data_IF_368960498663
#
_entry.id   IF_368960498663
#
_cell.length_a   1.000
_cell.length_b   1.000
_cell.length_c   1.000
_cell.angle_alpha   90.00
_cell.angle_beta   90.00
_cell.angle_gamma   90.00
#
_symmetry.space_group_name_H-M   'P 1'
#
loop_
_entity.id
_entity.type
_entity.pdbx_description
1 polymer ?
#
# COMPACT_ATOMS: atom_id res chain seq x y z
N UNK A 1 15.69 4.25 -11.51
CA UNK A 1 14.69 3.17 -12.46
C UNK A 1 14.25 4.21 -13.44
N UNK A 2 13.39 3.83 -14.15
CA UNK A 2 12.81 4.24 -15.45
C UNK A 2 11.40 3.94 -15.53
N UNK A 3 10.51 5.19 -15.60
CA UNK A 3 9.08 4.56 -15.33
C UNK A 3 9.15 3.88 -16.88
N UNK A 4 8.13 2.87 -16.81
CA UNK A 4 7.55 2.16 -18.26
C UNK A 4 6.50 3.38 -19.39
N UNK A 5 5.99 4.17 -18.52
CA UNK A 5 4.86 4.94 -19.34
C UNK A 5 5.73 6.55 -19.79
N UNK A 6 6.50 7.04 -19.33
CA UNK A 6 7.05 8.38 -19.89
C UNK A 6 8.39 8.36 -19.78
N UNK A 7 9.06 7.03 -19.59
CA UNK A 7 10.71 6.94 -19.33
C UNK A 7 11.66 7.75 -18.51
N UNK A 8 10.80 9.30 -17.56
CA UNK A 8 11.26 9.68 -16.72
C UNK A 8 12.82 8.64 -15.33
N UNK A 9 13.31 9.31 -15.75
CA UNK A 9 14.73 8.68 -14.44
C UNK A 9 13.97 8.83 -13.56
N UNK A 10 13.62 8.18 -12.35
CA UNK A 10 13.28 8.17 -11.08
C UNK A 10 14.56 8.06 -9.90
N UNK A 11 15.09 9.08 -9.22
CA UNK A 11 16.02 9.11 -8.45
C UNK A 11 16.03 8.06 -7.11
N UNK A 12 16.51 7.38 -7.45
CA UNK A 12 16.59 6.84 -5.57
C UNK A 12 17.48 6.91 -4.77
N UNK A 13 17.67 8.71 -4.01
CA UNK A 13 18.28 9.52 -2.79
C UNK A 13 17.87 9.21 -1.79
N UNK A 14 16.62 8.57 -1.53
CA UNK A 14 16.08 7.88 -0.37
C UNK A 14 17.11 6.72 0.14
N UNK A 15 17.37 6.93 1.88
CA UNK A 15 17.78 5.65 2.41
C UNK A 15 17.24 5.10 3.26
N UNK A 16 16.58 3.97 3.58
CA UNK A 16 15.80 3.52 4.75
C UNK A 16 16.73 2.43 5.45
N UNK A 17 16.61 2.88 6.85
CA UNK A 17 17.74 2.08 7.53
C UNK A 17 16.51 1.00 8.52
N UNK A 18 16.82 -0.55 7.60
CA UNK A 18 15.97 -1.34 8.17
C UNK A 18 17.22 -2.25 9.03
N UNK A 19 16.50 -2.74 10.42
CA UNK A 19 17.09 -4.03 11.46
C UNK A 19 17.21 -4.91 10.69
N UNK A 20 17.85 -5.78 11.31
CA UNK A 20 17.88 -6.89 11.06
C UNK A 20 17.67 -7.98 12.71
N UNK A 21 17.44 -9.22 12.20
CA UNK A 21 16.98 -10.28 13.30
C UNK A 21 18.12 -9.63 14.47
N UNK A 22 19.40 -9.85 13.65
CA UNK A 22 21.17 -9.87 14.48
C UNK A 22 21.09 -8.69 14.86
N UNK A 23 20.62 -7.53 14.79
CA UNK A 23 20.48 -6.23 15.73
C UNK A 23 21.52 -5.52 15.10
N UNK A 24 21.82 -5.46 13.67
CA UNK A 24 22.46 -4.86 12.55
C UNK A 24 21.40 -3.85 12.01
N UNK A 25 22.20 -2.68 11.61
CA UNK A 25 21.23 -1.66 10.75
C UNK A 25 21.60 -1.84 9.04
N UNK A 26 20.67 -2.04 8.43
CA UNK A 26 20.66 -2.36 6.54
C UNK A 26 20.51 -0.72 6.08
N UNK A 27 21.30 0.21 5.37
CA UNK A 27 20.93 1.01 4.22
C UNK A 27 20.29 0.35 3.07
N UNK A 28 19.06 0.45 2.97
CA UNK A 28 18.45 0.03 1.66
C UNK A 28 17.78 1.34 1.06
N UNK A 29 18.56 1.63 -0.13
CA UNK A 29 18.22 2.50 -1.29
C UNK A 29 16.60 2.30 -1.67
N UNK A 30 16.02 3.22 -1.35
CA UNK A 30 14.94 3.58 -1.98
C UNK A 30 14.33 4.78 -2.98
N UNK A 31 13.54 4.69 -3.38
CA UNK A 31 12.82 5.97 -4.28
C UNK A 31 12.53 6.83 -3.24
N UNK A 32 12.66 8.48 -4.12
CA UNK A 32 12.67 9.68 -2.87
C UNK A 32 10.83 9.66 -3.11
N UNK A 33 10.28 9.40 -4.69
CA UNK A 33 9.42 9.64 -5.17
C UNK A 33 8.46 8.08 -4.98
N UNK A 34 6.96 8.44 -4.86
CA UNK A 34 6.30 7.41 -4.63
C UNK A 34 6.13 6.39 -6.12
N UNK A 35 6.28 5.34 -6.45
CA UNK A 35 6.83 4.33 -7.26
C UNK A 35 6.62 3.06 -7.19
N UNK A 36 5.65 1.95 -7.96
CA UNK A 36 5.73 0.71 -7.60
C UNK A 36 6.44 0.01 -9.23
N UNK A 37 6.99 -1.22 -8.60
CA UNK A 37 7.83 -1.94 -9.75
C UNK A 37 6.72 -2.40 -10.74
N UNK A 38 7.46 -2.46 -12.22
CA UNK A 38 6.17 -2.96 -13.32
C UNK A 38 6.47 -4.35 -13.18
N UNK A 39 4.90 -4.83 -12.89
CA UNK A 39 4.74 -6.44 -12.59
C UNK A 39 5.58 -6.92 -13.95
N UNK A 40 5.64 -6.34 -15.11
CA UNK A 40 5.96 -7.11 -16.72
C UNK A 40 7.52 -7.04 -16.36
N UNK A 41 8.29 -6.29 -15.46
CA UNK A 41 9.44 -5.58 -15.77
C UNK A 41 10.05 -5.78 -14.33
N UNK A 42 10.01 -6.18 -13.47
CA UNK A 42 9.98 -6.13 -11.92
C UNK A 42 11.78 -5.94 -12.12
N UNK A 43 12.69 -6.35 -13.16
CA UNK A 43 14.44 -5.45 -12.86
C UNK A 43 14.80 -4.61 -13.46
N UNK A 44 13.91 -3.54 -13.13
CA UNK A 44 14.54 -2.39 -13.61
C UNK A 44 13.45 -1.29 -14.20
N UNK A 45 12.03 -1.59 -14.47
CA UNK A 45 10.82 -0.78 -14.66
C UNK A 45 10.03 -0.70 -13.62
N UNK A 46 9.67 0.79 -13.61
CA UNK A 46 8.41 1.51 -12.48
C UNK A 46 7.62 1.84 -13.16
N UNK A 47 6.74 1.91 -12.28
CA UNK A 47 5.24 2.92 -12.59
C UNK A 47 5.61 4.06 -11.70
N UNK A 48 5.43 4.99 -12.40
CA UNK A 48 6.05 6.13 -11.17
C UNK A 48 4.76 7.22 -10.82
N UNK A 49 4.31 7.46 -10.04
CA UNK A 49 3.52 8.11 -8.92
C UNK A 49 2.15 8.89 -10.21
N UNK A 50 3.07 9.69 -10.96
CA UNK A 50 2.51 10.88 -11.90
C UNK A 50 1.55 9.57 -13.19
N UNK A 51 1.67 8.94 -13.44
CA UNK A 51 1.77 7.99 -14.33
C UNK A 51 0.67 7.04 -14.05
N UNK A 52 0.56 6.63 -12.92
CA UNK A 52 -0.55 5.94 -11.92
C UNK A 52 -2.17 6.68 -11.68
N UNK A 53 -1.72 8.19 -11.31
CA UNK A 53 -2.50 9.10 -11.05
C UNK A 53 -3.19 9.34 -12.54
N UNK A 54 -2.98 9.37 -13.53
CA UNK A 54 -3.35 9.79 -15.11
C UNK A 54 -3.68 8.60 -15.69
N UNK A 55 -4.10 7.48 -15.34
CA UNK A 55 -4.98 6.36 -15.07
C UNK A 55 -4.09 5.34 -16.25
N UNK A 56 -2.82 5.72 -16.32
CA UNK A 56 -2.40 5.00 -17.15
C UNK A 56 -1.55 3.33 -17.06
N UNK A 57 -2.14 2.94 -16.17
CA UNK A 57 -2.07 1.28 -15.75
C UNK A 57 -3.40 0.47 -16.05
N UNK A 58 -4.47 1.16 -16.61
CA UNK A 58 -5.39 0.85 -16.94
C UNK A 58 -5.21 -0.14 -18.66
N UNK A 59 -4.11 -0.13 -18.98
CA UNK A 59 -3.86 -1.08 -20.02
C UNK A 59 -3.36 -2.56 -19.51
N UNK A 60 -2.68 -2.56 -17.82
CA UNK A 60 -2.68 -4.06 -17.33
C UNK A 60 -3.90 -4.72 -17.46
N UNK A 61 -3.65 -5.95 -17.15
CA UNK A 61 -4.81 -7.10 -16.93
C UNK A 61 -5.61 -6.82 -15.21
N UNK A 62 -6.64 -7.33 -14.99
CA UNK A 62 -7.45 -6.89 -13.74
C UNK A 62 -6.61 -7.45 -12.57
N UNK A 63 -5.22 -8.61 -12.92
CA UNK A 63 -4.72 -9.08 -11.78
C UNK A 63 -3.70 -8.49 -11.55
N UNK A 64 -2.91 -7.82 -12.49
CA UNK A 64 -2.11 -6.94 -12.46
C UNK A 64 -2.70 -5.47 -11.89
N UNK A 65 -3.36 -4.95 -12.55
CA UNK A 65 -4.46 -3.90 -11.89
C UNK A 65 -4.47 -4.03 -10.27
N UNK A 66 -4.82 -4.91 -9.73
CA UNK A 66 -5.01 -5.30 -8.27
C UNK A 66 -3.89 -4.87 -7.71
N UNK A 67 -2.53 -5.85 -8.04
CA UNK A 67 -1.73 -5.66 -7.25
C UNK A 67 -0.85 -4.54 -7.30
N UNK A 68 -0.62 -3.60 -8.72
CA UNK A 68 -0.76 -2.11 -8.80
C UNK A 68 -1.08 -1.34 -7.76
N UNK A 69 -2.46 -1.26 -7.53
CA UNK A 69 -3.39 -0.44 -7.14
C UNK A 69 -3.17 -0.72 -5.36
N UNK A 70 -2.89 -2.25 -5.02
CA UNK A 70 -2.77 -2.30 -3.22
C UNK A 70 -0.96 -2.43 -3.43
N UNK A 71 -0.05 -1.81 -3.81
CA UNK A 71 1.36 -1.65 -4.22
C UNK A 71 1.45 0.15 -3.54
N UNK A 72 0.79 0.60 -4.46
CA UNK A 72 0.59 2.13 -4.54
C UNK A 72 -0.14 2.42 -3.13
N UNK A 73 -1.45 1.53 -2.81
CA UNK A 73 -1.42 2.19 -1.54
C UNK A 73 -1.10 2.11 -0.19
N UNK A 74 0.01 0.85 -0.69
CA UNK A 74 1.14 0.51 0.72
C UNK A 74 2.50 1.65 0.50
N UNK A 75 2.85 2.18 -0.82
CA UNK A 75 3.54 2.93 -0.82
C UNK A 75 2.92 4.32 -0.14
N UNK A 76 1.82 4.39 -0.39
CA UNK A 76 1.01 5.56 0.12
C UNK A 76 1.32 6.08 1.29
N UNK A 77 0.79 5.08 1.99
CA UNK A 77 0.69 4.65 3.68
C UNK A 77 2.77 5.00 4.12
N UNK A 78 3.74 4.81 3.62
CA UNK A 78 5.03 4.75 3.36
C UNK A 78 5.05 5.81 3.53
N UNK A 79 5.04 7.09 2.72
CA UNK A 79 5.23 8.33 2.46
C UNK A 79 3.93 9.20 3.24
N UNK A 80 3.38 8.65 4.08
CA UNK A 80 2.67 9.23 5.42
C UNK A 80 1.20 10.08 4.31
N UNK A 81 0.82 9.53 3.25
CA UNK A 81 0.09 10.52 2.73
C UNK A 81 -1.26 9.50 2.61
N UNK A 82 -1.92 8.84 3.56
CA UNK A 82 -2.86 7.96 3.88
C UNK A 82 -4.26 8.28 2.59
N UNK A 83 -5.05 9.74 1.96
CA UNK A 83 -5.76 10.16 1.51
C UNK A 83 -5.45 9.46 0.11
N UNK A 84 -4.56 9.76 -0.38
CA UNK A 84 -4.03 8.97 -1.84
C UNK A 84 -4.07 7.15 -1.29
N UNK A 85 -3.62 6.34 -0.19
CA UNK A 85 -3.97 4.80 0.33
C UNK A 85 -5.30 4.14 0.18
N UNK A 86 -6.24 5.52 0.55
CA UNK A 86 -7.11 5.05 0.89
C UNK A 86 -7.90 4.88 -0.94
N UNK A 87 -7.82 5.82 -1.78
CA UNK A 87 -8.23 6.09 -3.32
C UNK A 87 -7.42 4.19 -4.16
N UNK A 88 -6.37 4.20 -3.71
CA UNK A 88 -5.75 3.15 -4.87
C UNK A 88 -6.21 2.07 -3.68
N UNK A 89 -6.43 1.35 -2.39
CA UNK A 89 -7.07 0.41 -1.54
C UNK A 89 -8.21 0.13 -2.01
N UNK A 90 -9.00 1.39 -2.28
CA UNK A 90 -10.34 1.05 -2.65
C UNK A 90 -10.51 0.86 -4.12
N UNK A 91 -9.19 1.34 -4.79
CA UNK A 91 -9.54 0.53 -6.51
C UNK A 91 -9.04 -0.72 -6.20
N UNK A 92 -8.71 -1.15 -5.71
CA UNK A 92 -8.27 -2.83 -5.74
C UNK A 92 -9.15 -3.16 -5.22
N UNK A 93 -9.99 -2.56 -4.40
CA UNK A 93 -11.35 -3.78 -3.48
C UNK A 93 -12.22 -4.32 -4.73
N UNK A 94 -12.25 -3.08 -5.43
CA UNK A 94 -13.27 -3.21 -6.77
C UNK A 94 -12.81 -4.33 -7.43
N UNK A 95 -11.66 -4.22 -7.42
CA UNK A 95 -11.65 -5.63 -8.25
C UNK A 95 -11.69 -6.85 -7.74
N UNK A 96 -10.74 -6.95 -6.87
CA UNK A 96 -11.61 -8.37 -5.79
C UNK A 96 -11.18 -7.27 -3.88
N UNK A 97 -11.96 -7.96 -3.89
CA UNK A 97 -12.56 -8.15 -2.03
C UNK A 97 -11.83 -8.73 -1.37
N UNK A 98 -10.84 -9.06 -0.57
CA UNK A 98 -9.68 -10.02 0.37
C UNK A 98 -9.58 -9.24 1.63
N UNK A 99 -9.28 -10.29 2.09
CA UNK A 99 -9.26 -10.23 3.86
C UNK A 99 -8.00 -9.19 3.73
N UNK A 100 -6.76 -8.55 3.16
CA UNK A 100 -5.90 -7.90 3.04
C UNK A 100 -5.94 -6.85 2.94
N UNK A 101 -6.91 -6.44 1.96
CA UNK A 101 -6.89 -5.19 1.32
C UNK A 101 -8.28 -4.32 2.30
N UNK A 102 -8.95 -5.08 3.01
CA UNK A 102 -10.07 -4.69 3.85
C UNK A 102 -9.01 -4.49 4.95
N UNK A 103 -8.19 -5.14 5.20
CA UNK A 103 -7.17 -4.32 6.32
C UNK A 103 -6.34 -2.94 6.27
N UNK A 104 -6.37 -3.22 5.04
CA UNK A 104 -5.37 -2.30 4.61
C UNK A 104 -5.79 -0.86 4.23
N UNK A 105 -6.82 -0.86 3.66
CA UNK A 105 -8.16 0.21 3.60
C UNK A 105 -8.59 0.63 5.29
N UNK A 106 -8.57 -0.61 6.41
CA UNK A 106 -8.90 0.12 7.69
C UNK A 106 -7.90 0.55 8.14
N UNK A 107 -6.55 0.53 7.75
CA UNK A 107 -5.15 0.51 8.80
C UNK A 107 -5.54 2.25 8.01
N UNK A 108 -5.38 2.40 7.09
CA UNK A 108 -5.41 3.54 6.09
C UNK A 108 -6.71 4.62 6.82
N UNK A 109 -7.67 4.51 7.01
CA UNK A 109 -9.17 4.71 7.72
C UNK A 109 -8.47 5.18 9.29
N UNK A 110 -7.88 4.48 9.86
CA UNK A 110 -7.63 4.82 11.27
C UNK A 110 -6.60 5.98 11.35
N UNK A 111 -5.28 5.86 10.81
CA UNK A 111 -4.27 7.19 10.31
C UNK A 111 -5.39 8.31 9.98
N UNK A 112 -6.42 8.09 9.06
CA UNK A 112 -7.09 9.29 9.26
C UNK A 112 -8.39 10.02 10.37
N UNK A 113 -8.16 8.94 11.21
CA UNK A 113 -8.74 9.33 12.89
C UNK A 113 -10.36 8.78 12.70
N UNK A 114 -10.55 8.22 10.96
CA UNK A 114 -11.88 7.69 10.74
C UNK A 114 -11.85 6.23 11.63
N UNK A 115 -11.66 6.10 12.94
CA UNK A 115 -11.67 5.08 13.61
C UNK A 115 -12.71 3.73 13.66
N UNK A 116 -14.12 4.55 13.55
CA UNK A 116 -15.39 3.72 13.41
C UNK A 116 -14.89 2.96 11.98
N UNK A 117 -14.93 3.88 10.82
CA UNK A 117 -14.65 2.84 9.77
C UNK A 117 -13.89 2.37 9.54
N UNK A 118 -12.60 2.26 10.71
CA UNK A 118 -11.66 1.46 10.18
C UNK A 118 -12.15 -0.10 11.08
N UNK A 119 -12.32 0.05 12.81
CA UNK A 119 -13.25 -1.15 13.14
C UNK A 119 -14.14 -1.53 12.86
N UNK A 120 -14.92 -1.44 11.81
CA UNK A 120 -15.95 -1.94 10.68
C UNK A 120 -15.46 -2.67 9.56
N UNK A 121 -14.56 -1.96 9.16
CA UNK A 121 -13.44 -2.82 7.72
C UNK A 121 -12.48 -4.19 8.78
N UNK A 122 -11.43 -3.85 9.96
CA UNK A 122 -11.54 -4.45 10.39
C UNK A 122 -12.07 -5.77 10.95
N UNK A 123 -13.51 -5.46 11.16
CA UNK A 123 -14.38 -6.67 11.39
C UNK A 123 -14.66 -7.56 10.83
N UNK A 124 -14.77 -6.80 9.05
CA UNK A 124 -15.08 -7.49 8.06
C UNK A 124 -13.99 -8.36 7.32
N UNK A 125 -12.68 -7.73 7.61
CA UNK A 125 -11.50 -8.83 7.25
C UNK A 125 -11.46 -9.81 8.42
N UNK A 126 -11.86 -9.61 9.63
CA UNK A 126 -11.74 -10.86 10.44
C UNK A 126 -12.99 -11.89 9.95
N UNK A 127 -14.36 -11.63 9.45
CA UNK A 127 -14.96 -12.70 9.23
C UNK A 127 -14.90 -13.47 7.74
N UNK A 128 -14.24 -12.88 7.04
CA UNK A 128 -13.58 -13.81 5.79
C UNK A 128 -12.28 -14.44 5.90
N UNK A 129 -11.54 -13.83 6.67
CA UNK A 129 -10.24 -14.21 7.62
C UNK A 129 -9.92 -14.10 9.32
N UNK A 130 -10.47 -15.31 10.10
CA UNK A 130 -10.65 -14.98 11.32
C UNK A 130 -8.95 -14.96 12.01
N UNK A 131 -7.82 -15.36 11.31
CA UNK A 131 -6.63 -15.66 12.07
C UNK A 131 -6.29 -14.55 10.92
N UNK A 132 -6.35 -13.22 10.56
CA UNK A 132 -5.42 -12.38 10.17
C UNK A 132 -5.09 -11.34 11.02
N UNK A 133 -3.55 -11.58 11.29
CA UNK A 133 -3.50 -11.09 12.73
C UNK A 133 -3.21 -9.58 12.29
N UNK A 134 -3.17 -8.70 11.17
CA UNK A 134 -3.18 -7.34 11.26
C UNK A 134 -4.30 -6.96 11.80
N UNK A 135 -5.24 -7.40 11.14
CA UNK A 135 -6.61 -6.73 11.27
C UNK A 135 -7.04 -7.02 13.26
N UNK A 136 -6.82 -8.15 13.53
CA UNK A 136 -6.81 -8.46 14.69
C UNK A 136 -6.18 -7.38 15.80
N UNK A 137 -4.61 -7.15 15.71
CA UNK A 137 -3.66 -6.33 15.63
C UNK A 137 -4.74 -5.39 16.21
N UNK A 138 -4.69 -4.74 14.98
CA UNK A 138 -4.78 -3.23 14.81
C UNK A 138 -6.23 -2.87 15.31
N UNK A 139 -7.08 -3.48 15.24
CA UNK A 139 -8.49 -3.50 16.14
C UNK A 139 -9.09 -3.38 17.44
N UNK A 140 -7.74 -4.34 18.24
CA UNK A 140 -7.23 -4.36 20.04
C UNK A 140 -6.88 -2.89 19.85
N UNK A 141 -5.71 -2.24 19.06
CA UNK A 141 -5.45 -0.86 19.22
C UNK A 141 -6.60 -0.12 19.39
N UNK A 142 -7.10 0.46 18.53
CA UNK A 142 -8.29 1.08 18.51
C UNK A 142 -8.95 0.97 19.54
N UNK A 143 -9.44 -0.38 20.12
CA UNK A 143 -10.75 -0.28 21.33
C UNK A 143 -9.44 -0.30 22.32
N UNK A 144 -8.46 0.19 22.85
CA UNK A 144 -7.95 0.53 24.10
C UNK A 144 -8.06 1.72 23.73
N UNK A 145 -7.75 2.73 22.47
CA UNK A 145 -7.73 4.09 22.67
C UNK A 145 -9.08 4.24 23.04
N UNK A 146 -10.30 4.18 22.44
CA UNK A 146 -11.58 4.33 22.92
C UNK A 146 -12.18 3.51 24.61
N UNK A 147 -11.36 2.99 25.66
CA UNK A 147 -11.69 2.60 26.80
C UNK A 147 -11.23 3.44 27.96
#
# INVERSE_FOLDING_TARGET
MKCTFCEREEKNTATELWATDDGQSVEVARSRDVSVEDPWNPDGKIICESCYQQGRVSRYNASDLLEIHTQFGLEYLHADQPEKAETAFREALQIKTTADGLANLACCLSKLDRNTEAKNLYLLALDMDKDHFIARNNLANIQRLHR
#
